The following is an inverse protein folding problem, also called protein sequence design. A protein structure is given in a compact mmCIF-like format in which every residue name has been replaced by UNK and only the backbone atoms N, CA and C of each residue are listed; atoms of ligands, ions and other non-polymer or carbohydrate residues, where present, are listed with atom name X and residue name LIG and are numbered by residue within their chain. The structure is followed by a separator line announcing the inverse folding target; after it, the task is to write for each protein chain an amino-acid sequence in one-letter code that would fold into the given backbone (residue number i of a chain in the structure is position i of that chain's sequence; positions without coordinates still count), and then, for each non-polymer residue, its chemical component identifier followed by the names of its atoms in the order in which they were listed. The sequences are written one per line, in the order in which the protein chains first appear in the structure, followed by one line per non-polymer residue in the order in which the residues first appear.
data_IF_134395678174
#
_entry.id   IF_134395678174
#
_cell.length_a   1.000
_cell.length_b   1.000
_cell.length_c   1.000
_cell.angle_alpha   90.00
_cell.angle_beta   90.00
_cell.angle_gamma   90.00
#
_symmetry.space_group_name_H-M   'P 1'
#
loop_
_entity.id
_entity.type
_entity.pdbx_description
1 polymer ?
#
# COMPACT_ATOMS: atom_id res chain seq x y z
N UNK A 1 -29.82 11.89 -5.40
CA UNK A 1 -29.19 10.85 -4.87
C UNK A 1 -28.01 11.22 -5.53
N UNK A 2 -26.79 10.75 -5.21
CA UNK A 2 -25.57 10.82 -6.51
C UNK A 2 -25.05 9.40 -6.35
N UNK A 3 -24.48 9.34 -7.33
CA UNK A 3 -24.12 8.31 -7.40
C UNK A 3 -23.00 7.21 -6.51
N UNK A 4 -23.07 6.33 -6.09
CA UNK A 4 -22.23 5.49 -5.37
C UNK A 4 -20.43 5.59 -6.07
N UNK A 5 -20.54 5.39 -7.36
CA UNK A 5 -18.98 5.46 -7.46
C UNK A 5 -18.68 7.29 -7.99
N UNK A 6 -19.12 8.08 -7.70
CA UNK A 6 -18.56 9.45 -7.78
C UNK A 6 -17.81 9.64 -6.63
N UNK A 7 -18.98 8.96 -5.64
CA UNK A 7 -18.25 9.00 -3.67
C UNK A 7 -16.69 8.57 -3.59
N UNK A 8 -16.35 7.44 -4.32
CA UNK A 8 -15.25 6.37 -4.22
C UNK A 8 -14.35 7.71 -4.69
N UNK A 9 -14.20 8.57 -5.86
CA UNK A 9 -13.26 8.94 -6.20
C UNK A 9 -12.96 10.39 -5.33
N UNK A 10 -14.41 10.62 -5.35
CA UNK A 10 -14.06 12.50 -4.26
C UNK A 10 -13.86 12.20 -3.12
N UNK A 11 -13.88 10.83 -2.05
CA UNK A 11 -13.68 10.75 -0.75
C UNK A 11 -11.75 10.79 -0.35
N UNK A 12 -11.26 10.27 -1.53
CA UNK A 12 -9.90 10.59 -1.23
C UNK A 12 -9.07 11.74 -1.59
N UNK A 13 -9.93 12.67 -2.56
CA UNK A 13 -9.38 13.88 -3.22
C UNK A 13 -10.14 15.05 -2.58
N UNK A 14 -11.06 15.28 -1.22
CA UNK A 14 -11.62 15.97 -1.04
C UNK A 14 -10.68 17.12 -0.21
N UNK A 15 -9.71 16.50 0.20
CA UNK A 15 -8.74 17.50 1.15
C UNK A 15 -7.94 18.39 0.17
N UNK A 16 -7.48 17.85 -1.39
CA UNK A 16 -6.67 18.42 -2.00
C UNK A 16 -8.12 19.83 -2.54
N UNK A 17 -9.15 19.34 -3.13
CA UNK A 17 -9.79 19.81 -3.27
C UNK A 17 -10.65 21.40 -2.59
N UNK A 18 -10.40 21.10 -0.85
CA UNK A 18 -10.31 22.09 -0.05
C UNK A 18 -9.17 23.13 -0.01
N UNK A 19 -7.84 22.36 -0.37
CA UNK A 19 -6.81 22.95 -0.18
C UNK A 19 -6.37 23.69 -1.42
N UNK A 20 -7.24 23.58 -2.63
CA UNK A 20 -7.16 24.24 -3.66
C UNK A 20 -8.15 25.50 -3.73
N UNK A 21 -9.35 25.03 -3.37
CA UNK A 21 -10.18 25.96 -2.98
C UNK A 21 -9.60 27.06 -2.07
N UNK A 22 -8.78 26.81 -1.02
CA UNK A 22 -8.56 27.66 0.20
C UNK A 22 -7.14 28.53 -0.43
N UNK A 23 -6.12 28.08 -1.24
CA UNK A 23 -5.65 29.18 -2.20
C UNK A 23 -5.83 29.70 -3.16
N UNK A 24 -7.23 29.20 -4.10
CA UNK A 24 -7.77 30.22 -4.81
C UNK A 24 -8.49 31.48 -4.10
N UNK A 25 -9.06 30.99 -2.94
CA UNK A 25 -9.70 32.18 -1.96
C UNK A 25 -8.86 32.72 -1.19
N UNK A 26 -7.49 32.42 -1.25
CA UNK A 26 -6.52 33.44 -0.56
C UNK A 26 -6.12 34.44 -2.13
N UNK A 27 -5.69 34.00 -2.80
CA UNK A 27 -5.40 34.59 -4.17
C UNK A 27 -6.34 35.74 -4.28
N UNK A 28 -7.96 35.69 -4.33
CA UNK A 28 -8.51 36.29 -4.91
C UNK A 28 -8.62 37.64 -4.08
N UNK A 29 -8.83 37.47 -2.32
CA UNK A 29 -8.54 38.34 -1.48
C UNK A 29 -7.19 39.41 -1.38
N UNK A 30 -6.20 38.48 -2.20
CA UNK A 30 -4.95 39.52 -2.79
C UNK A 30 -5.00 40.42 -3.59
N UNK A 31 -6.12 39.51 -4.03
CA UNK A 31 -5.90 40.68 -5.21
C UNK A 31 -7.30 41.63 -5.65
N UNK A 32 -7.79 42.16 -4.04
CA UNK A 32 -8.54 42.93 -3.41
C UNK A 32 -8.01 44.12 -3.71
N UNK A 33 -6.97 44.56 -3.39
CA UNK A 33 -6.25 45.73 -3.13
C UNK A 33 -5.58 46.00 -1.89
N UNK A 34 -4.53 46.67 -1.59
CA UNK A 34 -3.67 46.72 -0.39
C UNK A 34 -2.95 46.19 0.03
N UNK A 35 -1.94 47.02 0.38
CA UNK A 35 -0.82 46.34 1.24
C UNK A 35 -0.90 45.18 2.62
N UNK A 36 -2.10 45.61 3.35
CA UNK A 36 -2.38 44.60 4.25
C UNK A 36 -3.47 43.33 3.49
N UNK A 37 -4.48 44.12 3.00
CA UNK A 37 -4.85 42.77 2.32
C UNK A 37 -3.85 41.84 1.44
N UNK A 38 -2.96 42.25 0.93
CA UNK A 38 -2.17 41.49 0.12
C UNK A 38 -0.87 40.95 1.08
N UNK A 39 -0.70 41.08 2.45
CA UNK A 39 -0.19 40.73 3.07
C UNK A 39 -0.82 39.07 3.73
N UNK A 40 -2.34 39.30 3.93
CA UNK A 40 -3.17 38.08 4.77
C UNK A 40 -3.33 37.32 3.36
N UNK A 41 -3.69 37.61 2.87
CA UNK A 41 -3.83 36.80 1.41
C UNK A 41 -2.57 35.73 1.14
N UNK A 42 -1.76 36.53 1.66
CA UNK A 42 -0.12 35.65 0.89
C UNK A 42 0.18 34.47 2.12
N UNK A 43 -0.25 34.57 3.75
CA UNK A 43 -0.59 33.94 4.44
C UNK A 43 -1.14 33.01 4.18
N UNK A 44 -2.51 33.52 4.09
CA UNK A 44 -3.61 32.37 3.83
C UNK A 44 -2.96 31.31 2.63
N UNK A 45 -2.49 31.63 1.53
CA UNK A 45 -1.97 31.38 0.87
C UNK A 45 -0.82 30.24 0.85
N UNK A 46 -0.20 30.62 1.94
CA UNK A 46 1.17 29.64 2.40
C UNK A 46 1.05 28.95 3.77
N UNK A 47 -0.27 29.20 4.00
CA UNK A 47 -0.78 28.27 5.24
C UNK A 47 -1.41 27.42 4.66
N UNK A 48 -2.29 27.08 3.19
CA UNK A 48 -2.91 26.33 2.22
C UNK A 48 -1.99 25.22 1.74
N UNK A 49 -0.95 26.14 1.24
CA UNK A 49 0.32 25.09 0.11
C UNK A 49 1.02 24.28 1.46
N UNK A 50 1.13 24.75 2.73
CA UNK A 50 2.32 23.85 3.65
C UNK A 50 0.86 22.48 3.70
N UNK A 51 -0.40 23.38 3.82
CA UNK A 51 -1.49 21.80 4.25
C UNK A 51 -1.31 20.91 3.25
N UNK A 52 -1.66 21.44 1.68
CA UNK A 52 -1.57 20.79 0.65
C UNK A 52 -0.17 19.38 0.13
N UNK A 53 0.74 20.35 0.57
CA UNK A 53 2.07 19.71 0.44
C UNK A 53 2.53 18.29 2.04
N UNK A 54 1.55 18.73 2.71
CA UNK A 54 1.65 17.17 3.34
C UNK A 54 0.70 16.56 3.43
N UNK A 55 -0.48 17.01 2.33
CA UNK A 55 -1.77 15.96 2.36
C UNK A 55 -1.15 15.32 1.32
N UNK A 56 -0.68 15.82 -0.05
CA UNK A 56 -0.38 14.86 -1.21
C UNK A 56 1.28 14.14 -0.69
N UNK A 57 2.37 14.49 0.24
CA UNK A 57 2.72 13.34 0.49
C UNK A 57 2.36 12.58 1.32
N UNK A 58 1.01 12.60 2.11
CA UNK A 58 0.52 11.39 2.76
C UNK A 58 -0.33 10.89 1.29
N UNK A 59 -0.47 11.08 0.54
CA UNK A 59 -1.52 10.30 -0.34
C UNK A 59 -0.34 9.55 -1.57
N UNK A 60 1.00 10.30 -1.47
CA UNK A 60 2.02 9.21 -1.68
C UNK A 60 2.66 7.99 -1.29
N UNK A 61 2.62 8.16 -0.05
CA UNK A 61 2.73 6.81 0.78
C UNK A 61 0.80 6.25 1.44
N UNK A 62 0.11 6.86 0.60
CA UNK A 62 -0.96 5.40 0.36
C UNK A 62 -0.89 4.67 -1.04
N UNK A 63 -0.17 3.84 -0.60
CA UNK A 63 -0.41 2.65 -1.66
C UNK A 63 -1.38 1.69 -1.21
N UNK A 64 -2.55 2.22 -2.06
CA UNK A 64 -3.79 1.46 -2.25
C UNK A 64 -3.61 0.42 -1.55
N UNK A 65 -4.99 0.65 0.12
CA UNK A 65 -4.61 -0.74 0.34
C UNK A 65 -6.10 -1.91 -0.94
N UNK A 66 -5.74 -1.70 -2.06
CA UNK A 66 -6.25 -2.42 -2.84
C UNK A 66 -6.73 -3.69 -2.69
N UNK A 67 -6.94 -4.46 -1.96
CA UNK A 67 -7.14 -6.07 -1.87
C UNK A 67 -7.58 -6.10 -0.59
N UNK A 68 -9.09 -6.85 -0.58
CA UNK A 68 -9.85 -6.95 0.87
C UNK A 68 -8.83 -7.91 1.96
N UNK A 69 -7.99 -7.49 2.74
CA UNK A 69 -7.38 -8.53 3.98
C UNK A 69 -6.46 -7.71 4.60
N UNK A 70 -6.16 -8.30 5.82
CA UNK A 70 -5.24 -7.89 6.80
C UNK A 70 -4.32 -9.07 7.07
N UNK A 71 -2.66 -8.49 6.74
CA UNK A 71 -1.84 -9.65 6.99
C UNK A 71 -1.38 -9.44 8.96
N UNK A 72 -1.27 -9.98 9.63
CA UNK A 72 -0.68 -9.92 10.40
C UNK A 72 0.30 -11.22 11.04
N UNK A 73 1.72 -10.52 11.51
CA UNK A 73 2.43 -11.85 11.53
C UNK A 73 2.99 -11.44 13.37
N UNK A 74 2.75 -12.73 13.92
CA UNK A 74 3.19 -12.76 15.04
C UNK A 74 3.75 -14.20 15.73
N UNK A 75 4.55 -14.68 16.54
CA UNK A 75 5.30 -15.67 17.36
C UNK A 75 5.47 -17.20 16.11
N UNK A 76 5.79 -16.14 14.97
CA UNK A 76 6.43 -17.27 13.43
C UNK A 76 5.01 -18.06 13.14
N UNK A 77 4.25 -17.24 13.35
CA UNK A 77 2.51 -17.06 12.48
C UNK A 77 2.54 -16.38 11.65
N UNK A 78 1.67 -16.62 10.75
CA UNK A 78 1.75 -16.07 9.06
C UNK A 78 -0.11 -16.41 8.96
N UNK A 79 -0.88 -14.92 9.71
CA UNK A 79 -1.95 -14.99 9.49
C UNK A 79 -2.75 -13.92 8.51
N UNK A 80 -3.50 -14.34 7.83
CA UNK A 80 -4.07 -13.54 6.52
C UNK A 80 -5.70 -13.50 6.81
N UNK A 81 -6.49 -12.42 6.91
CA UNK A 81 -7.84 -12.53 7.21
C UNK A 81 -8.32 -11.69 5.81
N UNK A 82 -8.78 -12.29 4.83
CA UNK A 82 -9.67 -11.86 3.83
C UNK A 82 -10.85 -12.26 4.12
N UNK A 83 -12.23 -11.21 3.62
CA UNK A 83 -13.32 -10.75 2.99
C UNK A 83 -13.98 -11.46 1.96
N UNK A 84 -13.05 -11.75 0.85
CA UNK A 84 -13.65 -12.33 -0.12
C UNK A 84 -13.06 -13.88 -0.77
N UNK A 85 -11.54 -13.72 0.08
CA UNK A 85 -10.63 -14.91 -0.33
C UNK A 85 -10.41 -15.70 0.63
N UNK A 86 -10.21 -17.08 0.36
CA UNK A 86 -9.99 -18.27 1.25
C UNK A 86 -8.86 -17.38 2.24
N UNK A 87 -8.96 -17.24 3.50
CA UNK A 87 -7.76 -16.50 4.23
C UNK A 87 -7.35 -17.84 4.97
N UNK A 88 -6.49 -17.92 6.05
CA UNK A 88 -5.89 -18.90 6.80
C UNK A 88 -4.69 -18.19 7.79
N UNK A 89 -4.27 -19.49 8.06
CA UNK A 89 -3.08 -19.05 9.13
C UNK A 89 -1.97 -20.31 8.77
N UNK A 90 -0.62 -19.77 8.86
CA UNK A 90 0.41 -20.46 8.43
C UNK A 90 1.67 -20.98 9.57
N UNK A 91 2.23 -21.52 9.84
CA UNK A 91 3.18 -21.20 10.70
C UNK A 91 4.57 -21.05 9.86
N UNK A 92 5.33 -19.94 10.29
CA UNK A 92 6.55 -19.88 9.09
C UNK A 92 7.65 -21.12 9.81
N UNK A 93 7.73 -21.71 10.41
CA UNK A 93 8.62 -23.16 10.31
C UNK A 93 8.32 -24.14 9.30
N UNK A 94 7.19 -24.30 9.17
CA UNK A 94 6.26 -25.27 8.22
C UNK A 94 6.07 -24.72 6.31
N UNK A 95 6.82 -23.93 6.23
CA UNK A 95 6.58 -22.94 5.41
C UNK A 95 7.64 -23.91 4.38
N UNK A 96 7.83 -24.33 3.04
CA UNK A 96 8.86 -24.84 2.31
C UNK A 96 9.18 -24.06 0.61
N UNK A 97 8.19 -23.22 0.29
CA UNK A 97 8.20 -22.63 -0.32
C UNK A 97 7.50 -21.05 -0.68
N UNK A 98 8.12 -20.26 -1.42
CA UNK A 98 7.49 -19.09 -1.32
C UNK A 98 7.36 -18.47 -3.22
N UNK A 99 6.28 -18.18 -3.64
CA UNK A 99 6.44 -18.04 -4.92
C UNK A 99 5.51 -16.16 -5.01
N UNK A 100 6.15 -15.72 -5.89
CA UNK A 100 5.13 -14.67 -6.41
C UNK A 100 4.44 -14.98 -7.60
N UNK A 101 3.21 -14.51 -7.48
CA UNK A 101 2.28 -14.43 -8.86
C UNK A 101 1.76 -13.16 -9.30
N UNK A 102 1.62 -12.87 -10.54
CA UNK A 102 0.95 -11.87 -10.96
C UNK A 102 -0.25 -12.25 -11.44
N UNK A 103 -1.54 -12.24 -10.90
CA UNK A 103 -2.70 -12.63 -11.15
C UNK A 103 -3.67 -11.18 -11.32
N UNK A 104 -4.64 -10.87 -12.55
CA UNK A 104 -5.20 -9.59 -13.19
C UNK A 104 -3.98 -8.54 -13.18
N UNK A 105 -3.30 -8.62 -13.25
CA UNK A 105 -1.92 -7.30 -12.99
C UNK A 105 -1.28 -6.67 -11.57
N UNK A 106 -1.95 -7.36 -10.41
CA UNK A 106 -1.50 -7.80 -9.34
C UNK A 106 -0.75 -8.69 -8.64
N UNK A 107 0.13 -8.76 -7.81
CA UNK A 107 1.14 -9.44 -7.85
C UNK A 107 0.89 -9.81 -6.33
N UNK A 108 0.76 -11.22 -5.59
CA UNK A 108 0.35 -11.65 -4.94
C UNK A 108 1.91 -12.90 -4.15
N UNK A 109 2.02 -12.76 -2.91
CA UNK A 109 2.69 -14.12 -2.57
C UNK A 109 2.01 -15.33 -2.27
N UNK A 110 2.55 -16.55 -2.62
CA UNK A 110 1.82 -18.13 -2.28
C UNK A 110 2.50 -18.45 -1.63
N UNK A 111 2.32 -18.73 -1.13
CA UNK A 111 3.01 -19.18 1.00
C UNK A 111 2.81 -20.92 1.06
N UNK A 112 3.72 -21.73 0.46
CA UNK A 112 2.90 -23.28 0.50
C UNK A 112 3.47 -23.94 1.99
N UNK A 113 2.85 -24.90 2.65
CA UNK A 113 3.99 -24.81 3.53
C UNK A 113 3.98 -26.66 3.28
N UNK A 114 4.57 -27.83 4.10
CA UNK A 114 5.02 -28.88 4.00
C UNK A 114 3.90 -30.12 3.89
N UNK A 115 2.88 -29.87 4.80
CA UNK A 115 1.12 -29.93 4.75
C UNK A 115 0.71 -30.21 3.45
N UNK A 116 1.12 -29.27 2.13
CA UNK A 116 0.38 -28.73 0.97
C UNK A 116 -0.58 -27.66 1.44
N UNK A 117 -0.72 -27.28 2.30
CA UNK A 117 -1.43 -25.98 1.95
C UNK A 117 -0.49 -24.66 1.39
N UNK A 118 -1.70 -24.05 0.85
CA UNK A 118 -0.98 -22.68 0.06
C UNK A 118 -1.75 -21.76 0.90
N UNK A 119 -1.37 -20.50 0.96
CA UNK A 119 -1.44 -18.91 1.28
C UNK A 119 -1.71 -18.08 0.28
N UNK A 120 -2.88 -17.20 0.18
CA UNK A 120 -2.01 -16.82 -1.27
C UNK A 120 -2.67 -15.24 -0.72
N UNK A 121 -1.56 -14.92 -1.01
CA UNK A 121 -1.66 -13.12 0.30
C UNK A 121 -1.44 -11.93 -0.83
N UNK A 122 -2.36 -10.79 -0.97
CA UNK A 122 -2.00 -10.02 -1.99
C UNK A 122 -0.52 -8.79 -1.64
N UNK A 123 0.33 -8.96 -2.70
CA UNK A 123 1.52 -7.90 -2.08
C UNK A 123 1.14 -6.47 -1.56
N UNK A 124 -0.06 -5.91 -1.76
CA UNK A 124 -0.73 -4.53 -1.46
C UNK A 124 -1.69 -4.60 -0.19
N UNK A 125 -1.71 -6.10 0.44
CA UNK A 125 -2.70 -6.36 1.45
C UNK A 125 -2.02 -5.24 2.91
N UNK A 126 -3.26 -5.19 3.57
CA UNK A 126 -2.82 -4.26 4.83
C UNK A 126 -1.82 -5.19 5.99
N UNK A 127 -0.70 -4.66 5.84
CA UNK A 127 0.45 -5.82 7.06
C UNK A 127 1.31 -6.53 6.26
N UNK A 128 0.99 -6.56 4.86
CA UNK A 128 2.01 -7.25 4.24
C UNK A 128 3.64 -6.57 4.77
N UNK A 129 3.76 -5.23 4.78
CA UNK A 129 5.17 -5.19 4.71
C UNK A 129 5.77 -5.96 6.06
N UNK A 130 4.74 -6.39 7.06
CA UNK A 130 5.51 -7.40 8.32
C UNK A 130 6.49 -9.01 7.49
N UNK A 131 5.88 -9.27 7.01
CA UNK A 131 6.62 -10.45 5.72
C UNK A 131 8.19 -10.20 5.16
N UNK A 132 8.13 -9.00 5.31
CA UNK A 132 10.16 -9.20 5.05
C UNK A 132 10.36 -9.45 5.98
N UNK A 133 10.58 -8.59 7.25
CA UNK A 133 11.12 -9.21 8.95
C UNK A 133 10.46 -10.57 9.22
N UNK A 134 9.38 -11.21 8.29
CA UNK A 134 9.19 -12.84 8.93
C UNK A 134 10.13 -13.82 7.93
N UNK A 135 10.25 -13.03 6.23
CA UNK A 135 11.15 -13.70 5.47
C UNK A 135 12.48 -13.85 5.65
N UNK A 136 13.16 -12.88 6.53
CA UNK A 136 14.51 -13.03 6.77
C UNK A 136 14.91 -13.87 7.53
N UNK A 137 14.08 -14.28 8.27
CA UNK A 137 14.16 -15.08 9.59
C UNK A 137 14.52 -16.55 8.61
N UNK A 138 14.10 -17.00 7.47
CA UNK A 138 14.31 -17.78 6.86
C UNK A 138 15.44 -18.50 6.54
N UNK A 139 16.40 -19.08 6.61
CA UNK A 139 17.35 -20.03 6.29
C UNK A 139 17.47 -20.00 4.64
N UNK A 140 18.42 -18.85 4.44
CA UNK A 140 19.01 -19.04 2.76
C UNK A 140 18.01 -18.15 2.25
N UNK A 141 17.27 -17.27 2.22
CA UNK A 141 16.34 -16.39 1.87
C UNK A 141 17.61 -15.05 1.33
N UNK A 142 17.24 -14.97 0.47
CA UNK A 142 18.09 -13.19 0.09
C UNK A 142 17.02 -12.49 -0.12
N UNK A 143 17.16 -11.32 0.93
CA UNK A 143 15.59 -10.25 0.46
C UNK A 143 16.17 -9.27 -0.62
N UNK A 144 17.31 -9.50 -0.66
CA UNK A 144 17.22 -8.31 -2.02
C UNK A 144 17.40 -9.06 -3.72
N UNK A 145 17.27 -10.03 -3.40
CA UNK A 145 16.44 -10.94 -4.92
C UNK A 145 15.11 -11.20 -4.62
N UNK A 146 14.48 -11.27 -3.17
CA UNK A 146 13.11 -10.89 -3.00
C UNK A 146 12.75 -9.05 -3.70
N UNK A 147 13.72 -8.45 -3.66
CA UNK A 147 12.96 -7.16 -3.84
C UNK A 147 13.29 -6.89 -5.39
N UNK A 148 14.09 -7.45 -5.94
CA UNK A 148 14.33 -7.47 -7.32
C UNK A 148 13.24 -7.95 -8.25
N UNK A 149 12.68 -9.36 -7.89
CA UNK A 149 11.26 -9.53 -8.31
C UNK A 149 10.41 -9.07 -7.71
N UNK A 150 9.66 -8.15 -7.06
CA UNK A 150 8.76 -7.57 -6.54
C UNK A 150 8.83 -6.29 -8.18
N UNK A 151 9.74 -5.67 -8.02
CA UNK A 151 10.47 -4.35 -9.02
C UNK A 151 10.18 -4.98 -10.20
N UNK A 152 10.17 -6.27 -10.91
CA UNK A 152 10.45 -6.40 -12.27
C UNK A 152 9.18 -6.06 -12.96
N UNK A 153 8.56 -5.12 -13.22
CA UNK A 153 7.73 -4.89 -14.56
C UNK A 153 7.97 -5.67 -15.65
N UNK A 154 6.60 -7.00 -16.07
CA UNK A 154 6.61 -7.30 -17.46
C UNK A 154 7.29 -8.82 -16.96
N UNK A 155 7.40 -9.64 -15.94
CA UNK A 155 8.29 -10.17 -16.00
C UNK A 155 7.54 -11.90 -15.98
N UNK A 156 7.55 -13.31 -16.11
CA UNK A 156 6.68 -14.16 -15.75
C UNK A 156 6.00 -13.98 -14.47
N UNK A 157 4.36 -14.52 -14.95
CA UNK A 157 3.49 -14.83 -14.45
C UNK A 157 3.84 -15.54 -12.83
N UNK A 158 4.54 -16.77 -13.03
CA UNK A 158 4.92 -17.73 -11.65
C UNK A 158 6.57 -17.15 -11.51
N UNK A 159 7.20 -17.10 -10.41
CA UNK A 159 8.41 -16.66 -9.91
C UNK A 159 8.82 -17.68 -8.52
N UNK A 160 9.34 -18.60 -8.85
CA UNK A 160 9.35 -19.07 -6.90
C UNK A 160 10.66 -17.94 -6.62
N UNK A 161 10.73 -17.56 -5.31
CA UNK A 161 11.51 -16.80 -4.70
C UNK A 161 12.68 -17.21 -3.95
N UNK A 162 12.01 -18.30 -3.33
CA UNK A 162 12.28 -19.41 -2.41
C UNK A 162 11.63 -20.53 -2.26
N UNK A 163 12.61 -21.57 -2.17
CA UNK A 163 12.55 -22.59 -1.49
C UNK A 163 13.10 -23.58 -0.32
N UNK A 164 12.80 -23.98 0.60
CA UNK A 164 13.61 -24.49 1.71
C UNK A 164 14.48 -25.77 1.32
N UNK A 165 16.26 -25.79 1.68
CA UNK A 165 16.62 -27.13 1.40
C UNK A 165 15.42 -28.26 1.77
N UNK A 166 15.67 -29.41 1.20
CA UNK A 166 15.52 -30.76 1.39
C UNK A 166 16.46 -30.95 2.71
N UNK A 167 15.62 -31.31 3.98
CA UNK A 167 16.06 -31.65 5.40
C UNK A 167 16.54 -32.90 5.24
#
# INVERSE_FOLDING_TARGET
MIRPELRRWLMPRRELLSAIAGILLGLWIATRGGWLLGGMGLVVTLSAAVWAVGSWRRLAFRRDIGAPGVLEVDEGAIRYYAARALGGTIALRDLVEIRLLRLDGRDHWRLRTRDGQALLVPVDARGADQLADAFAQLPGLDLGHVSAALSQKGGPSLRIVWTAKPG
#
